data_IF_189351321296
#
_entry.id   IF_189351321296
#
_cell.length_a   1.000
_cell.length_b   1.000
_cell.length_c   1.000
_cell.angle_alpha   90.00
_cell.angle_beta   90.00
_cell.angle_gamma   90.00
#
_symmetry.space_group_name_H-M   'P 1'
#
loop_
_entity.id
_entity.type
_entity.pdbx_description
1 polymer ?
#
# COMPACT_ATOMS: atom_id res chain seq x y z
N UNK A 1 -27.74 0.15 22.54
CA UNK A 1 -27.39 -1.00 22.56
C UNK A 1 -26.48 -1.37 21.02
N UNK A 2 -25.48 -0.88 21.23
CA UNK A 2 -24.41 -0.54 19.95
C UNK A 2 -24.12 -2.26 19.83
N UNK A 3 -24.39 -2.33 18.54
CA UNK A 3 -24.27 -3.51 17.80
C UNK A 3 -22.75 -3.99 17.86
N UNK A 4 -22.46 -4.70 18.63
CA UNK A 4 -21.23 -5.40 18.44
C UNK A 4 -21.67 -6.79 18.27
N UNK A 5 -21.15 -7.41 17.13
CA UNK A 5 -21.43 -8.41 16.32
C UNK A 5 -21.83 -9.04 15.17
N UNK A 6 -22.14 -8.23 13.85
CA UNK A 6 -22.01 -8.51 13.13
C UNK A 6 -20.78 -8.46 12.22
N UNK A 7 -20.06 -9.67 11.70
CA UNK A 7 -18.50 -9.65 10.93
C UNK A 7 -19.35 -9.27 9.42
N UNK A 8 -18.07 -8.15 9.50
CA UNK A 8 -18.63 -7.36 7.84
C UNK A 8 -17.83 -8.33 6.98
N UNK A 9 -19.42 -8.86 5.70
CA UNK A 9 -18.57 -9.76 5.05
C UNK A 9 -18.19 -8.71 3.56
N UNK A 10 -17.44 -8.89 3.43
CA UNK A 10 -16.35 -8.15 2.18
C UNK A 10 -17.27 -8.63 0.11
N UNK A 11 -17.18 -8.23 0.05
CA UNK A 11 -17.68 -8.35 -1.96
C UNK A 11 -16.91 -8.90 -2.66
N UNK A 12 -15.50 -8.63 -2.73
CA UNK A 12 -14.03 -8.50 -3.14
C UNK A 12 -12.82 -9.73 -2.17
N UNK A 13 -12.81 -10.56 -3.03
CA UNK A 13 -11.33 -11.04 -2.33
C UNK A 13 -10.40 -10.13 -1.93
N UNK A 14 -9.04 -10.08 -1.98
CA UNK A 14 -7.86 -9.35 -1.27
C UNK A 14 -7.15 -9.23 -3.05
N UNK A 15 -7.44 -10.62 -3.74
CA UNK A 15 -6.86 -10.44 -4.96
C UNK A 15 -7.42 -9.76 -6.48
N UNK A 16 -9.16 -9.30 -6.09
CA UNK A 16 -10.22 -9.32 -6.69
C UNK A 16 -9.79 -7.98 -7.29
N UNK A 17 -9.86 -7.44 -8.03
CA UNK A 17 -9.74 -5.94 -8.92
C UNK A 17 -11.24 -5.39 -9.61
N UNK A 18 -11.50 -4.14 -9.28
CA UNK A 18 -13.42 -3.65 -9.86
C UNK A 18 -13.38 -2.50 -10.78
N UNK A 19 -13.52 -1.88 -11.82
CA UNK A 19 -13.98 -0.63 -12.10
C UNK A 19 -14.48 0.24 -11.48
N UNK A 20 -15.78 -0.49 -10.70
CA UNK A 20 -16.14 0.41 -9.43
C UNK A 20 -16.01 0.46 -8.09
N UNK A 21 -16.16 0.89 -7.20
CA UNK A 21 -15.91 0.85 -6.11
C UNK A 21 -17.01 0.24 -5.07
N UNK A 22 -16.77 -1.17 -5.05
CA UNK A 22 -17.65 -2.22 -4.22
C UNK A 22 -17.71 -2.36 -3.23
N UNK A 23 -16.83 -1.53 -2.36
CA UNK A 23 -16.24 -1.98 -0.50
C UNK A 23 -16.36 -0.61 -0.11
N UNK A 24 -16.25 1.06 -0.82
CA UNK A 24 -16.11 1.94 0.07
C UNK A 24 -14.81 2.17 -0.05
N UNK A 25 -13.93 3.05 -0.59
CA UNK A 25 -12.85 4.13 -0.64
C UNK A 25 -12.52 4.02 0.67
N UNK A 26 -11.28 3.84 1.40
CA UNK A 26 -10.48 3.87 2.33
C UNK A 26 -11.11 2.66 3.73
N UNK A 27 -11.81 1.99 3.22
CA UNK A 27 -12.31 0.74 3.96
C UNK A 27 -11.26 -0.13 4.41
N UNK A 28 -11.57 -0.66 6.01
CA UNK A 28 -10.45 -1.35 6.45
C UNK A 28 -10.68 -2.67 6.54
N UNK A 29 -10.24 -3.47 5.82
CA UNK A 29 -10.74 -4.87 6.66
C UNK A 29 -8.86 -5.78 7.38
N UNK A 30 -9.65 -6.50 8.36
CA UNK A 30 -9.00 -7.10 9.42
C UNK A 30 -8.97 -8.36 9.14
N UNK A 31 -7.96 -9.09 8.83
CA UNK A 31 -7.72 -10.54 8.93
C UNK A 31 -6.77 -11.18 9.75
N UNK A 32 -6.55 -11.72 10.95
CA UNK A 32 -5.86 -11.79 11.68
C UNK A 32 -4.91 -10.73 12.18
N UNK A 33 -3.37 -10.97 11.90
CA UNK A 33 -2.47 -10.07 12.23
C UNK A 33 -2.18 -9.48 11.16
N UNK A 34 -3.06 -9.01 10.30
CA UNK A 34 -3.07 -8.00 8.60
C UNK A 34 -3.92 -7.10 8.47
N UNK A 35 -4.08 -6.17 8.46
CA UNK A 35 -4.76 -4.89 7.83
C UNK A 35 -4.82 -4.71 6.38
N UNK A 36 -5.96 -4.67 5.64
CA UNK A 36 -5.57 -4.16 4.48
C UNK A 36 -6.88 -2.58 4.43
N UNK A 37 -6.38 -2.13 3.06
CA UNK A 37 -7.12 -0.86 3.00
C UNK A 37 -7.18 -0.85 1.33
N UNK A 38 -8.86 -0.55 1.11
CA UNK A 38 -9.47 -0.64 -0.10
C UNK A 38 -9.06 0.85 -0.74
N UNK A 39 -8.63 0.77 -2.14
CA UNK A 39 -7.90 2.16 -2.90
C UNK A 39 -8.29 2.13 -3.91
N UNK A 40 -8.40 3.37 -5.01
CA UNK A 40 -8.08 3.23 -6.13
C UNK A 40 -6.44 3.13 -6.61
N UNK A 41 -6.34 2.90 -8.02
CA UNK A 41 -4.84 2.75 -8.66
C UNK A 41 -4.60 3.78 -9.34
N UNK A 42 -4.15 4.75 -9.41
CA UNK A 42 -3.42 5.47 -10.22
C UNK A 42 -2.32 5.33 -10.81
N UNK A 43 -2.00 4.81 -12.30
CA UNK A 43 -0.45 4.82 -13.10
C UNK A 43 0.52 6.01 -13.05
N UNK A 44 -0.07 7.20 -12.12
CA UNK A 44 0.75 8.39 -12.34
C UNK A 44 0.69 9.04 -13.49
N UNK A 45 1.93 9.91 -13.54
CA UNK A 45 2.36 10.70 -15.06
C UNK A 45 2.73 9.87 -15.78
N UNK A 46 3.74 8.86 -15.43
CA UNK A 46 4.88 7.99 -16.22
C UNK A 46 3.71 6.70 -16.65
N UNK A 47 2.79 6.84 -16.16
CA UNK A 47 1.78 5.48 -16.61
C UNK A 47 2.49 4.08 -15.88
N UNK A 48 3.00 4.57 -14.80
CA UNK A 48 3.40 3.08 -14.12
C UNK A 48 2.47 2.17 -13.99
N UNK A 49 2.77 0.62 -14.38
CA UNK A 49 1.84 -0.26 -14.31
C UNK A 49 1.49 -1.11 -12.50
N UNK A 50 0.12 -1.15 -11.86
CA UNK A 50 0.42 -1.73 -10.40
C UNK A 50 0.91 -3.43 -10.78
N UNK A 51 1.81 -3.76 -10.36
CA UNK A 51 2.23 -5.02 -10.07
C UNK A 51 2.21 -5.65 -8.18
N UNK A 52 1.52 -7.09 -8.38
CA UNK A 52 1.34 -7.42 -6.51
C UNK A 52 2.32 -7.26 -6.34
N UNK A 53 2.43 -6.95 -4.92
CA UNK A 53 3.41 -6.64 -4.10
C UNK A 53 4.58 -5.45 -4.07
N UNK A 54 4.34 -4.85 -5.22
CA UNK A 54 5.13 -3.50 -5.03
C UNK A 54 4.62 -3.38 -4.06
N UNK A 55 5.47 -1.73 -3.94
CA UNK A 55 4.46 -0.46 -2.66
C UNK A 55 3.90 0.74 -3.17
N UNK A 56 3.08 0.78 -2.97
CA UNK A 56 1.84 2.67 -3.00
C UNK A 56 2.38 3.44 -2.42
N UNK A 57 2.39 4.60 -2.66
CA UNK A 57 2.67 6.18 -2.26
C UNK A 57 1.24 6.69 -2.68
N UNK A 58 0.76 7.60 -1.74
CA UNK A 58 -0.61 8.37 -2.13
C UNK A 58 -0.09 9.10 -3.46
N UNK A 59 -0.81 8.89 -3.75
CA UNK A 59 -0.65 9.93 -5.33
C UNK A 59 -0.60 11.66 -4.99
N UNK A 60 0.63 12.30 -5.23
CA UNK A 60 1.44 13.79 -5.20
C UNK A 60 -0.16 15.06 -4.95
N UNK A 61 -1.42 14.89 -5.91
CA UNK A 61 -2.40 15.39 -6.28
C UNK A 61 -3.71 15.32 -5.45
N UNK A 62 -4.06 14.37 -4.70
CA UNK A 62 -4.72 13.66 -3.61
C UNK A 62 -4.46 14.01 -2.73
N UNK A 63 -3.37 14.34 -1.88
CA UNK A 63 -2.98 14.42 -0.96
C UNK A 63 -3.15 15.35 0.11
N UNK A 64 -4.42 16.02 -0.77
CA UNK A 64 -4.86 17.90 -0.38
C UNK A 64 -6.29 17.46 -0.12
N UNK A 65 -6.73 16.43 -0.45
CA UNK A 65 -8.45 16.48 -0.23
C UNK A 65 -9.05 15.09 0.91
N UNK A 66 -9.35 15.69 2.09
CA UNK A 66 -9.47 15.00 3.29
C UNK A 66 -10.80 13.70 3.18
N UNK A 67 -10.88 13.30 1.75
CA UNK A 67 -12.29 12.37 1.85
C UNK A 67 -11.54 11.26 0.55
N UNK A 68 -10.37 11.28 0.23
CA UNK A 68 -9.64 10.93 -1.34
C UNK A 68 -8.62 9.61 -0.78
N UNK A 69 -8.17 9.40 0.82
CA UNK A 69 -7.23 9.12 1.41
C UNK A 69 -7.10 7.73 0.64
N UNK A 70 -7.57 6.81 -0.55
CA UNK A 70 -7.51 5.91 -1.38
C UNK A 70 -6.51 5.93 -2.50
N UNK A 71 -6.63 7.33 -3.40
CA UNK A 71 -5.85 7.27 -4.56
C UNK A 71 -4.21 6.94 -4.20
N UNK A 72 -3.81 6.24 -4.92
CA UNK A 72 -2.22 5.45 -4.72
C UNK A 72 -1.64 4.85 -6.05
N UNK A 73 -0.72 5.55 -6.08
CA UNK A 73 0.58 5.14 -7.30
C UNK A 73 1.71 4.10 -6.98
N UNK A 74 2.30 3.86 -7.56
CA UNK A 74 3.66 2.98 -7.67
C UNK A 74 4.35 4.49 -8.49
N UNK A 75 4.30 5.41 -8.94
CA UNK A 75 5.14 6.15 -9.59
C UNK A 75 5.95 6.88 -8.27
N UNK A 76 7.00 7.18 -8.50
CA UNK A 76 7.90 7.75 -7.24
C UNK A 76 7.71 9.15 -7.54
N UNK A 77 7.76 9.60 -8.63
CA UNK A 77 7.52 10.71 -9.62
C UNK A 77 6.12 11.78 -9.10
N UNK A 78 4.94 11.02 -8.96
CA UNK A 78 3.80 11.01 -9.18
C UNK A 78 3.27 11.10 -7.17
N UNK A 79 4.19 10.89 -6.58
CA UNK A 79 4.10 10.32 -5.06
C UNK A 79 4.22 11.61 -4.25
N UNK A 80 3.56 11.37 -3.46
CA UNK A 80 3.60 12.35 -1.65
C UNK A 80 4.76 11.80 -0.85
N UNK A 81 6.00 10.93 -1.13
CA UNK A 81 7.00 10.52 -0.37
C UNK A 81 6.00 9.37 0.98
N UNK A 82 4.96 9.55 1.27
CA UNK A 82 4.13 8.45 2.29
C UNK A 82 4.20 7.19 1.55
N UNK A 83 4.07 5.97 2.17
CA UNK A 83 3.73 4.68 1.45
C UNK A 83 2.50 4.18 2.07
N UNK A 84 1.80 4.07 1.64
CA UNK A 84 0.19 3.97 1.66
C UNK A 84 0.23 2.84 2.21
N UNK A 85 0.65 1.09 1.18
CA UNK A 85 0.93 0.17 1.29
C UNK A 85 1.52 -0.91 0.41
N UNK A 86 1.28 -2.24 0.42
CA UNK A 86 1.51 -3.12 -1.12
C UNK A 86 0.40 -3.86 -1.13
N UNK A 87 0.38 -3.54 -2.85
CA UNK A 87 -0.56 -4.22 -3.62
C UNK A 87 -0.62 -5.43 -3.62
N UNK A 88 -1.94 -6.17 -3.53
CA UNK A 88 -2.13 -7.27 -3.51
C UNK A 88 -2.72 -7.39 -4.78
N UNK A 89 -2.93 -7.01 -6.05
CA UNK A 89 -3.27 -7.70 -7.27
C UNK A 89 -2.70 -6.52 -8.02
N UNK A 90 -2.73 -6.58 -9.14
CA UNK A 90 -2.27 -6.22 -10.41
C UNK A 90 -3.52 -5.27 -11.12
N UNK A 91 -3.87 -3.99 -10.45
CA UNK A 91 -4.79 -3.11 -9.97
C UNK A 91 -4.45 -2.07 -11.51
N UNK A 92 -5.79 -2.07 -12.55
CA UNK A 92 -5.91 -1.18 -13.51
C UNK A 92 -5.87 0.36 -13.08
N UNK A 93 -5.17 0.84 -13.80
CA UNK A 93 -5.28 2.87 -13.57
C UNK A 93 -6.88 3.26 -13.70
N UNK A 94 -7.35 3.47 -12.76
CA UNK A 94 -8.62 4.27 -12.06
C UNK A 94 -9.56 2.93 -11.96
N UNK A 95 -9.27 1.89 -11.39
CA UNK A 95 -10.06 0.70 -10.96
C UNK A 95 -9.56 0.27 -9.71
N UNK A 96 -10.30 -0.12 -8.57
CA UNK A 96 -10.24 -0.64 -7.05
C UNK A 96 -9.59 -1.75 -6.72
N UNK A 97 -9.35 -1.60 -5.67
CA UNK A 97 -8.71 -3.13 -5.08
C UNK A 97 -7.76 -2.79 -3.81
N UNK A 98 -7.28 -3.81 -2.77
CA UNK A 98 -6.71 -4.07 -1.84
C UNK A 98 -5.47 -3.87 -1.77
N UNK A 99 -4.81 -3.43 -0.70
CA UNK A 99 -3.86 -2.90 -0.02
C UNK A 99 -3.03 -3.74 1.19
N UNK A 100 -2.08 -4.00 1.17
CA UNK A 100 -1.82 -4.32 2.88
C UNK A 100 -1.42 -3.36 3.61
N UNK A 101 -1.83 -2.52 4.89
CA UNK A 101 -1.10 -1.38 4.79
C UNK A 101 -0.59 -2.13 6.80
N UNK A 102 -0.48 -2.65 7.08
CA UNK A 102 0.00 -3.67 8.35
C UNK A 102 0.11 -5.20 8.41
N UNK A 103 1.32 -5.37 9.12
CA UNK A 103 1.31 -6.72 9.26
C UNK A 103 2.53 -7.37 8.34
N UNK A 104 3.15 -8.84 8.45
CA UNK A 104 3.90 -9.38 7.68
C UNK A 104 3.44 -9.34 5.87
N UNK A 105 4.08 -8.86 5.11
CA UNK A 105 3.90 -8.93 3.72
C UNK A 105 5.40 -9.32 2.31
N UNK A 106 5.30 -9.66 1.52
CA UNK A 106 6.40 -10.24 0.77
C UNK A 106 5.99 -9.26 -0.30
N UNK A 107 6.96 -9.07 -0.57
CA UNK A 107 7.77 -7.55 -1.55
C UNK A 107 7.43 -8.08 -3.06
N UNK A 108 7.77 -7.41 -3.47
CA UNK A 108 7.82 -8.18 -5.24
C UNK A 108 9.22 -8.05 -5.86
N UNK A 109 9.68 -6.80 -5.31
CA UNK A 109 10.42 -6.29 -5.34
C UNK A 109 11.92 -6.67 -4.31
N UNK A 110 13.40 -6.61 -4.77
CA UNK A 110 14.15 -6.54 -3.54
C UNK A 110 14.61 -5.21 -2.46
N UNK A 111 14.48 -4.98 -1.38
CA UNK A 111 15.44 -4.00 -1.02
C UNK A 111 16.66 -3.65 -1.64
N UNK A 112 16.73 -2.39 -2.14
CA UNK A 112 18.21 -2.26 -3.35
C UNK A 112 19.47 -2.41 -2.13
N UNK A 113 19.59 -1.96 -0.62
CA UNK A 113 20.52 -2.53 0.03
C UNK A 113 20.26 -2.26 1.63
N UNK A 114 18.92 -3.43 1.55
CA UNK A 114 18.12 -3.80 3.25
C UNK A 114 19.07 -5.04 3.67
N UNK A 115 19.17 -4.45 5.15
CA UNK A 115 18.96 -6.22 5.96
C UNK A 115 18.14 -6.19 6.96
N UNK A 116 18.09 -7.00 7.72
CA UNK A 116 17.17 -7.37 9.05
C UNK A 116 16.88 -6.14 9.97
N UNK A 117 16.05 -5.36 10.23
CA UNK A 117 15.93 -5.00 11.31
C UNK A 117 15.77 -3.19 10.80
N UNK A 118 16.23 -3.20 9.61
CA UNK A 118 15.96 -1.85 8.75
C UNK A 118 14.73 -1.01 8.63
N UNK A 119 14.81 0.49 9.27
CA UNK A 119 13.14 1.06 9.10
C UNK A 119 13.34 1.49 7.18
N UNK A 120 11.85 0.76 6.81
CA UNK A 120 12.12 0.92 5.37
C UNK A 120 10.84 2.66 5.09
N UNK A 121 11.44 2.95 4.03
CA UNK A 121 10.74 4.55 3.10
C UNK A 121 10.35 3.90 1.80
N UNK A 122 9.69 4.67 1.17
CA UNK A 122 9.36 5.03 -0.17
C UNK A 122 11.14 4.98 -1.03
N UNK A 123 11.33 3.71 -2.03
CA UNK A 123 12.67 3.68 -2.82
C UNK A 123 12.17 4.78 -4.12
N UNK A 124 13.09 4.89 -4.42
CA UNK A 124 13.05 5.86 -6.05
C UNK A 124 13.02 5.29 -7.19
N UNK A 125 13.05 4.06 -6.80
CA UNK A 125 12.49 3.13 -8.14
C UNK A 125 10.94 2.54 -7.79
N UNK A 126 10.21 3.22 -8.49
CA UNK A 126 8.67 2.76 -9.12
C UNK A 126 8.10 1.43 -8.41
N UNK A 127 7.82 1.51 -7.18
CA UNK A 127 7.58 0.65 -6.80
C UNK A 127 8.14 -0.11 -5.28
N UNK A 128 9.10 0.48 -5.10
CA UNK A 128 10.13 -0.46 -4.35
C UNK A 128 10.16 0.66 -3.29
N UNK A 129 10.61 -0.34 -1.49
CA UNK A 129 10.74 0.20 -0.80
C UNK A 129 12.61 0.49 -0.49
N UNK A 130 13.09 1.69 0.37
CA UNK A 130 14.46 1.59 0.44
C UNK A 130 14.51 1.72 2.03
N UNK A 131 15.82 1.67 1.94
CA UNK A 131 16.25 2.05 3.57
C UNK A 131 16.22 2.93 3.92
N UNK A 132 15.46 3.80 5.31
CA UNK A 132 15.24 4.82 6.11
C UNK A 132 16.79 5.47 5.96
N UNK A 133 17.17 6.58 4.99
CA UNK A 133 18.38 7.60 5.03
C UNK A 133 18.31 8.46 5.98
N UNK A 134 17.15 9.43 6.22
CA UNK A 134 16.82 10.49 7.09
C UNK A 134 15.85 9.85 8.18
N UNK A 135 15.76 10.98 9.13
CA UNK A 135 14.66 10.75 10.18
C UNK A 135 13.90 11.69 10.40
N UNK A 136 13.80 12.35 9.09
CA UNK A 136 12.70 13.14 8.71
C UNK A 136 11.45 12.36 7.53
N UNK A 137 11.85 10.78 6.90
CA UNK A 137 11.35 10.34 5.99
C UNK A 137 10.22 9.60 6.86
N UNK A 138 9.15 9.26 6.16
CA UNK A 138 8.30 8.55 6.52
C UNK A 138 8.12 7.38 6.87
N UNK A 139 7.92 6.44 7.67
CA UNK A 139 8.23 4.96 7.76
C UNK A 139 7.36 4.28 7.08
N UNK A 140 7.81 3.22 6.25
CA UNK A 140 6.57 2.12 6.04
C UNK A 140 6.51 1.13 6.72
N UNK A 141 7.40 0.89 7.61
CA UNK A 141 7.77 -0.47 8.47
C UNK A 141 9.37 -0.78 8.51
N UNK A 142 9.51 -2.27 9.20
CA UNK A 142 11.08 -2.61 9.20
C UNK A 142 10.79 -3.92 7.70
N UNK A 143 12.45 -3.87 7.67
CA UNK A 143 12.57 -5.43 6.86
C UNK A 143 12.71 -6.31 8.54
N UNK A 144 12.02 -7.57 7.46
CA UNK A 144 11.93 -8.87 9.00
C UNK A 144 13.30 -9.36 8.63
N UNK A 145 13.18 -10.23 7.20
CA UNK A 145 13.91 -11.10 6.17
C UNK A 145 14.26 -10.17 5.27
N UNK A 146 15.27 -9.62 4.53
CA UNK A 146 15.35 -8.31 3.70
C UNK A 146 15.74 -9.99 2.72
N UNK A 147 16.50 -10.60 2.56
CA UNK A 147 16.71 -11.41 1.51
C UNK A 147 15.75 -12.38 1.16
N UNK A 148 14.39 -12.61 2.18
CA UNK A 148 13.70 -12.95 1.55
C UNK A 148 12.31 -12.07 1.10
N UNK A 149 12.68 -10.59 1.18
CA UNK A 149 11.90 -9.61 0.92
C UNK A 149 10.87 -9.44 1.50
N UNK A 150 10.46 -9.90 2.87
CA UNK A 150 9.57 -10.15 3.82
C UNK A 150 9.95 -8.57 5.07
N UNK A 151 8.63 -7.83 5.12
CA UNK A 151 8.39 -6.65 5.63
C UNK A 151 7.56 -6.80 6.79
N UNK A 152 7.56 -5.98 7.73
CA UNK A 152 6.41 -5.70 8.69
C UNK A 152 6.02 -4.31 8.60
N UNK A 153 4.58 -4.30 7.67
CA UNK A 153 3.90 -2.71 7.12
C UNK A 153 3.40 -2.45 8.77
N UNK A 154 3.88 -0.84 8.89
CA UNK A 154 2.90 -0.17 9.74
C UNK A 154 2.71 1.37 8.86
N UNK A 155 1.62 1.35 7.70
CA UNK A 155 1.46 2.49 7.12
C UNK A 155 0.51 3.00 7.41
N UNK A 156 0.71 4.16 7.71
CA UNK A 156 -0.85 5.49 8.27
C UNK A 156 -2.05 5.35 7.34
N UNK A 157 -3.05 5.51 8.08
CA UNK A 157 -4.48 5.62 7.15
C UNK A 157 -5.63 5.94 8.02
#
# INVERSE_FOLDING_TARGET
MTNESMKKVFATKLTDTSLIDLEGIGVLRFEGARIYKYVTYNAGGDVIAAVAGNCVVYHGDDAVVVDSAADVTSDYSSGAGIVAGVLQAVIASGSFGWIQIKGIAVLNLALDTGADGNELIVGTTDGALAVRALATSHTAGVAVDATAKIVLLDCPW
#
